data_IF_232075710073
#
_entry.id   IF_232075710073
#
_cell.length_a   1.000
_cell.length_b   1.000
_cell.length_c   1.000
_cell.angle_alpha   90.00
_cell.angle_beta   90.00
_cell.angle_gamma   90.00
#
_symmetry.space_group_name_H-M   'P 1'
#
loop_
_entity.id
_entity.type
_entity.pdbx_description
1 polymer ?
#
# COMPACT_ATOMS: atom_id res chain seq x y z
N UNK A 1 -25.02 -19.71 -26.19
CA UNK A 1 -24.07 -19.85 -26.13
C UNK A 1 -22.82 -19.06 -27.06
N UNK A 2 -22.32 -18.25 -25.90
CA UNK A 2 -21.68 -17.49 -25.94
C UNK A 2 -20.71 -17.22 -27.60
N UNK A 3 -20.44 -16.53 -28.76
CA UNK A 3 -20.18 -16.75 -30.07
C UNK A 3 -18.41 -16.33 -29.56
N UNK A 4 -17.33 -17.42 -30.21
CA UNK A 4 -16.46 -17.69 -30.17
C UNK A 4 -15.38 -15.71 -30.38
N UNK A 5 -16.20 -15.55 -31.30
CA UNK A 5 -15.71 -14.11 -31.85
C UNK A 5 -16.09 -13.22 -30.61
N UNK A 6 -17.14 -13.06 -29.84
CA UNK A 6 -17.71 -12.70 -28.81
C UNK A 6 -16.51 -12.65 -27.77
N UNK A 7 -15.92 -13.83 -27.56
CA UNK A 7 -15.42 -14.01 -26.37
C UNK A 7 -13.94 -13.94 -26.49
N UNK A 8 -13.45 -13.82 -28.02
CA UNK A 8 -12.00 -13.25 -28.23
C UNK A 8 -11.76 -11.65 -28.45
N UNK A 9 -13.18 -10.69 -28.45
CA UNK A 9 -13.07 -10.00 -28.40
C UNK A 9 -13.09 -9.31 -26.72
N UNK A 10 -13.74 -9.95 -26.14
CA UNK A 10 -13.88 -9.97 -24.67
C UNK A 10 -12.55 -9.76 -24.09
N UNK A 11 -11.80 -10.66 -24.13
CA UNK A 11 -10.17 -11.45 -23.60
C UNK A 11 -9.51 -10.33 -24.32
N UNK A 12 -9.45 -9.82 -25.41
CA UNK A 12 -8.46 -8.83 -26.04
C UNK A 12 -8.83 -7.57 -25.09
N UNK A 13 -9.89 -7.23 -24.89
CA UNK A 13 -10.30 -6.20 -24.19
C UNK A 13 -10.12 -6.12 -22.68
N UNK A 14 -9.75 -7.62 -21.21
CA UNK A 14 -9.36 -8.34 -20.54
C UNK A 14 -7.87 -7.90 -20.60
N UNK A 15 -7.28 -8.64 -21.90
CA UNK A 15 -5.95 -8.23 -21.99
C UNK A 15 -4.94 -6.84 -21.66
N UNK A 16 -5.82 -5.71 -22.81
CA UNK A 16 -5.62 -4.69 -22.50
C UNK A 16 -5.40 -3.66 -20.99
N UNK A 17 -6.84 -4.66 -20.52
CA UNK A 17 -6.52 -3.64 -18.77
C UNK A 17 -5.65 -4.14 -18.59
N UNK A 18 -5.24 -5.61 -18.31
CA UNK A 18 -3.82 -6.24 -17.85
C UNK A 18 -2.40 -5.66 -18.05
N UNK A 19 -2.49 -4.84 -19.50
CA UNK A 19 -1.20 -4.59 -19.93
C UNK A 19 -1.12 -2.70 -19.81
N UNK A 20 -1.79 -2.62 -19.30
CA UNK A 20 -1.85 -0.92 -18.74
C UNK A 20 -1.59 -1.31 -17.38
N UNK A 21 -2.20 -2.24 -16.43
CA UNK A 21 -1.73 -2.50 -14.99
C UNK A 21 -0.32 -2.59 -15.15
N UNK A 22 -0.41 -3.55 -15.50
CA UNK A 22 1.33 -3.83 -15.82
C UNK A 22 2.10 -2.62 -16.08
N UNK A 23 1.92 -2.10 -16.75
CA UNK A 23 3.03 -0.44 -17.36
C UNK A 23 3.12 0.55 -16.37
N UNK A 24 1.56 0.46 -15.06
CA UNK A 24 1.37 1.54 -14.03
C UNK A 24 2.72 0.83 -13.60
N UNK A 25 2.49 -0.40 -13.09
CA UNK A 25 3.46 -1.09 -11.94
C UNK A 25 4.79 -0.80 -12.29
N UNK A 26 5.04 -1.03 -13.42
CA UNK A 26 6.71 -0.73 -14.02
C UNK A 26 7.10 0.42 -13.81
N UNK A 27 6.64 1.51 -14.22
CA UNK A 27 7.39 2.74 -13.97
C UNK A 27 6.96 3.27 -12.07
N UNK A 28 6.50 2.54 -11.68
CA UNK A 28 6.90 3.30 -9.99
C UNK A 28 7.96 2.35 -9.51
N UNK A 29 8.44 1.19 -10.45
CA UNK A 29 9.51 0.69 -9.73
C UNK A 29 10.91 1.15 -10.16
N UNK A 30 11.38 2.43 -10.58
CA UNK A 30 12.32 3.37 -10.58
C UNK A 30 12.75 3.99 -9.85
N UNK A 31 11.93 4.32 -8.82
CA UNK A 31 12.14 5.37 -7.84
C UNK A 31 12.97 4.60 -6.78
N UNK A 32 13.55 3.26 -6.42
CA UNK A 32 13.72 2.72 -5.54
C UNK A 32 15.18 1.94 -5.96
N UNK A 33 16.67 2.15 -6.78
CA UNK A 33 18.12 1.85 -6.32
C UNK A 33 18.55 3.20 -6.62
N UNK A 34 19.72 3.40 -5.99
CA UNK A 34 20.85 4.20 -5.66
C UNK A 34 20.79 4.92 -4.42
N UNK A 35 21.55 4.77 -3.10
CA UNK A 35 21.91 4.96 -1.80
C UNK A 35 23.39 5.58 -2.74
N UNK A 36 23.75 7.06 -3.50
CA UNK A 36 24.56 7.36 -3.94
C UNK A 36 24.83 9.37 -3.44
N UNK A 37 25.20 9.43 -2.67
CA UNK A 37 25.57 10.35 -1.95
C UNK A 37 26.30 11.12 -2.68
N UNK A 38 25.86 12.74 -3.16
CA UNK A 38 26.80 13.87 -3.90
C UNK A 38 25.92 14.75 -4.82
N UNK A 39 25.79 15.45 -4.19
CA UNK A 39 25.17 17.05 -4.82
C UNK A 39 24.16 17.89 -5.12
N UNK A 40 24.50 18.56 -4.66
CA UNK A 40 23.15 19.94 -4.71
C UNK A 40 24.08 20.94 -6.09
N UNK A 41 23.35 20.98 -7.23
CA UNK A 41 23.34 21.67 -8.30
C UNK A 41 22.18 21.78 -8.68
N UNK A 42 21.18 23.21 -9.05
CA UNK A 42 20.72 23.36 -10.49
C UNK A 42 19.79 23.18 -10.88
N UNK A 43 18.56 23.76 -10.33
CA UNK A 43 17.51 24.85 -11.19
C UNK A 43 17.11 23.90 -12.96
N UNK A 44 16.34 23.80 -13.05
CA UNK A 44 15.36 23.95 -14.15
C UNK A 44 13.90 24.07 -14.25
N UNK A 45 13.43 25.03 -14.57
CA UNK A 45 12.22 25.19 -14.94
C UNK A 45 11.65 24.49 -16.13
N UNK A 46 10.25 23.67 -15.41
CA UNK A 46 9.46 23.26 -16.73
C UNK A 46 8.17 24.75 -16.91
N UNK A 47 8.06 24.69 -18.19
CA UNK A 47 7.04 25.34 -18.89
C UNK A 47 6.10 24.57 -19.17
N UNK A 48 4.98 24.47 -18.69
CA UNK A 48 3.38 24.10 -19.66
C UNK A 48 2.04 23.42 -19.72
N UNK A 49 1.43 23.48 -19.49
CA UNK A 49 0.33 23.24 -20.42
C UNK A 49 0.15 21.73 -19.75
N UNK A 50 -1.91 21.84 -19.28
CA UNK A 50 -2.67 20.66 -18.93
C UNK A 50 -3.59 20.08 -19.98
N UNK A 51 -3.93 18.66 -19.48
CA UNK A 51 -5.62 18.24 -20.17
C UNK A 51 -5.78 17.58 -19.70
N UNK A 52 -7.26 18.03 -19.77
CA UNK A 52 -7.96 17.51 -18.85
C UNK A 52 -8.72 15.73 -19.06
N UNK A 53 -9.72 15.26 -18.05
CA UNK A 53 -9.40 14.01 -18.29
C UNK A 53 -10.72 13.82 -16.63
N UNK A 54 -11.79 14.26 -16.85
CA UNK A 54 -12.69 13.61 -15.95
C UNK A 54 -13.54 12.54 -16.00
N UNK A 55 -13.13 11.28 -15.34
CA UNK A 55 -13.82 10.13 -15.59
C UNK A 55 -15.02 9.84 -14.16
N UNK A 56 -16.09 9.94 -14.47
CA UNK A 56 -17.28 9.80 -13.31
C UNK A 56 -16.90 8.45 -12.98
N UNK A 57 -17.53 8.45 -10.83
CA UNK A 57 -17.12 7.48 -9.96
C UNK A 57 -19.04 7.11 -10.61
N UNK A 58 -19.04 5.69 -10.20
CA UNK A 58 -20.20 5.40 -10.29
C UNK A 58 -21.07 5.63 -8.46
N UNK A 59 -22.05 6.07 -8.34
CA UNK A 59 -22.78 5.82 -7.30
C UNK A 59 -22.40 4.51 -6.47
N UNK A 60 -22.51 4.21 -5.82
CA UNK A 60 -22.32 2.78 -4.56
C UNK A 60 -22.70 3.26 -3.32
N UNK A 61 -24.15 2.40 -3.35
CA UNK A 61 -25.00 2.54 -2.01
C UNK A 61 -23.91 2.71 -0.58
N UNK A 62 -25.02 3.74 0.59
CA UNK A 62 -24.83 4.19 1.74
C UNK A 62 -24.17 3.47 2.72
N UNK A 63 -22.82 3.24 3.01
CA UNK A 63 -22.58 3.13 4.60
C UNK A 63 -22.97 3.84 5.35
N UNK A 64 -23.88 3.70 5.76
CA UNK A 64 -24.08 4.37 7.45
C UNK A 64 -22.78 4.55 8.36
N UNK A 65 -22.82 5.66 8.99
CA UNK A 65 -21.60 5.90 9.75
C UNK A 65 -22.03 4.75 11.10
N UNK A 66 -21.00 3.84 11.19
CA UNK A 66 -20.65 2.87 12.07
C UNK A 66 -20.66 4.13 13.39
N UNK A 67 -21.29 4.53 14.07
CA UNK A 67 -21.21 5.32 14.96
C UNK A 67 -19.85 4.53 16.03
N UNK A 68 -18.72 5.47 15.66
CA UNK A 68 -16.99 5.11 15.49
C UNK A 68 -16.80 4.70 17.26
N UNK A 69 -17.29 3.44 17.68
CA UNK A 69 -16.78 3.77 19.58
C UNK A 69 -16.11 4.21 19.86
N UNK A 70 -15.97 5.16 20.53
CA UNK A 70 -15.25 6.57 21.50
C UNK A 70 -14.25 5.55 22.57
N UNK A 71 -13.11 5.34 21.94
CA UNK A 71 -12.03 4.62 22.16
C UNK A 71 -10.94 3.58 22.20
N UNK A 72 -11.18 3.39 20.80
CA UNK A 72 -10.13 2.47 19.95
C UNK A 72 -10.37 2.79 18.58
N UNK A 73 -9.26 4.02 18.38
CA UNK A 73 -8.79 4.40 16.98
C UNK A 73 -8.59 3.27 16.03
N UNK A 74 -8.87 2.93 15.44
CA UNK A 74 -8.14 2.37 13.82
C UNK A 74 -6.73 2.25 14.27
N UNK A 75 -6.11 3.57 13.88
CA UNK A 75 -4.66 3.84 14.22
C UNK A 75 -3.92 2.99 15.39
N UNK A 76 -4.62 2.31 16.62
CA UNK A 76 -3.51 1.39 17.59
C UNK A 76 -4.03 0.15 17.29
N UNK A 77 -4.63 -0.60 15.88
CA UNK A 77 -4.25 -1.76 15.45
C UNK A 77 -3.62 -2.76 15.03
N UNK A 78 -2.87 -3.76 14.89
CA UNK A 78 -1.97 -4.35 14.91
C UNK A 78 -2.09 -4.41 13.06
N UNK A 79 -0.89 -3.95 12.74
CA UNK A 79 -1.34 -3.44 11.21
C UNK A 79 -1.03 -5.28 10.35
N UNK A 80 -0.32 -5.64 11.24
CA UNK A 80 -0.17 -7.61 10.70
C UNK A 80 -1.11 -8.38 11.10
N UNK A 81 -2.63 -8.17 11.57
CA UNK A 81 -3.54 -8.99 12.18
C UNK A 81 -4.93 -8.44 11.82
N UNK A 82 -5.03 -6.69 12.28
CA UNK A 82 -5.68 -6.51 12.11
C UNK A 82 -7.30 -6.50 13.46
N UNK A 83 -6.55 -6.84 14.34
CA UNK A 83 -7.39 -7.54 15.74
C UNK A 83 -7.21 -7.12 17.11
N UNK A 84 -5.49 -7.03 17.48
CA UNK A 84 -5.08 -6.52 18.68
C UNK A 84 -4.29 -4.84 18.97
N UNK A 85 -4.15 -4.50 19.37
CA UNK A 85 -3.73 -3.45 19.97
C UNK A 85 -2.13 -4.10 19.87
N UNK A 86 -1.50 -2.69 19.32
CA UNK A 86 -0.03 -2.80 19.36
C UNK A 86 0.51 -2.60 20.79
N UNK A 87 1.26 -3.40 21.09
CA UNK A 87 2.12 -3.15 22.45
C UNK A 87 3.87 -3.62 22.37
N UNK A 88 4.06 -4.27 21.13
CA UNK A 88 5.44 -4.94 21.51
C UNK A 88 6.03 -4.27 20.00
N UNK A 89 7.31 -3.19 20.38
CA UNK A 89 8.62 -2.95 19.82
C UNK A 89 9.67 -4.04 19.44
N UNK A 90 9.74 -4.33 17.93
CA UNK A 90 10.73 -4.89 17.48
C UNK A 90 11.91 -4.59 17.85
N UNK A 91 13.23 -5.00 17.57
CA UNK A 91 14.50 -4.66 17.32
C UNK A 91 14.93 -3.35 16.66
N UNK A 92 13.83 -3.32 15.41
CA UNK A 92 14.53 -2.13 14.56
C UNK A 92 13.20 -1.20 14.54
N UNK A 93 12.77 -0.93 16.21
CA UNK A 93 11.80 0.24 16.22
C UNK A 93 10.15 0.24 15.81
N UNK A 94 9.67 -1.05 14.77
CA UNK A 94 8.72 -1.16 14.42
C UNK A 94 7.47 -1.69 15.83
N UNK A 95 6.12 -1.37 15.63
CA UNK A 95 5.33 -1.86 16.41
C UNK A 95 4.57 -3.15 16.20
N UNK A 96 4.37 -4.16 16.78
CA UNK A 96 3.13 -4.90 16.51
C UNK A 96 2.55 -5.62 17.48
N UNK A 97 1.34 -6.68 17.61
CA UNK A 97 0.90 -6.73 18.59
C UNK A 97 1.91 -8.09 19.53
N UNK A 98 1.90 -8.45 20.41
CA UNK A 98 2.68 -9.70 20.96
C UNK A 98 2.50 -11.07 20.26
N UNK A 99 1.38 -11.12 19.69
CA UNK A 99 1.41 -12.47 19.02
C UNK A 99 2.00 -12.68 17.80
N UNK A 100 1.56 -11.22 17.30
CA UNK A 100 2.69 -11.50 16.16
C UNK A 100 3.90 -11.29 15.88
N UNK A 101 4.33 -10.37 16.93
CA UNK A 101 5.59 -9.98 17.02
C UNK A 101 6.85 -11.72 17.33
N UNK A 102 5.66 -12.62 18.15
CA UNK A 102 6.61 -13.99 18.22
C UNK A 102 6.51 -14.59 16.78
N UNK A 103 5.85 -14.42 15.92
CA UNK A 103 5.48 -15.21 14.52
C UNK A 103 6.52 -14.21 13.39
N UNK A 104 6.85 -13.11 14.00
CA UNK A 104 7.70 -12.37 12.80
C UNK A 104 9.49 -12.94 12.94
N UNK A 105 10.02 -13.54 12.30
CA UNK A 105 11.24 -13.89 12.31
C UNK A 105 12.27 -12.51 11.54
N UNK A 106 11.52 -11.79 10.53
CA UNK A 106 11.84 -10.53 10.45
C UNK A 106 10.94 -9.41 10.64
N UNK A 107 11.38 -8.62 10.36
CA UNK A 107 10.11 -7.56 11.25
C UNK A 107 9.20 -6.74 9.74
N UNK A 108 8.01 -7.20 9.50
CA UNK A 108 7.52 -7.09 8.37
C UNK A 108 7.35 -5.45 7.54
N UNK A 109 7.85 -4.30 7.99
CA UNK A 109 8.13 -3.39 7.80
C UNK A 109 9.14 -2.96 7.36
N UNK A 110 10.37 -3.51 7.64
CA UNK A 110 11.86 -2.76 7.41
C UNK A 110 12.35 -3.93 6.98
N UNK A 111 11.93 -5.53 7.16
CA UNK A 111 12.64 -6.54 6.59
C UNK A 111 13.96 -7.20 7.39
N UNK A 112 13.95 -6.27 8.51
CA UNK A 112 15.73 -6.98 9.44
C UNK A 112 15.31 -7.74 10.20
N UNK A 113 15.85 -8.49 10.39
CA UNK A 113 16.15 -9.89 11.35
C UNK A 113 15.43 -9.28 13.16
N UNK A 114 15.03 -9.88 13.44
CA UNK A 114 13.93 -9.55 15.04
C UNK A 114 14.80 -10.10 16.07
N UNK A 115 16.09 -9.57 16.71
CA UNK A 115 16.89 -9.85 17.77
C UNK A 115 16.21 -9.48 19.14
N UNK A 116 15.64 -8.55 18.89
CA UNK A 116 14.59 -8.58 19.85
C UNK A 116 13.47 -7.41 20.18
N UNK A 117 12.85 -8.07 21.27
CA UNK A 117 11.14 -7.97 21.15
C UNK A 117 10.97 -7.29 22.94
N UNK A 118 10.45 -5.85 22.77
CA UNK A 118 10.39 -4.79 23.80
C UNK A 118 8.34 -4.57 23.92
N UNK A 119 7.97 -4.87 25.06
CA UNK A 119 6.82 -4.91 25.79
C UNK A 119 6.62 -3.18 26.37
N UNK A 120 5.67 -2.68 25.26
CA UNK A 120 5.35 -1.21 25.34
C UNK A 120 4.00 -0.86 26.10
N UNK A 121 3.85 -0.43 26.77
CA UNK A 121 3.00 0.60 27.58
C UNK A 121 2.37 2.18 27.26
N UNK A 122 1.38 2.03 26.43
CA UNK A 122 0.85 3.57 26.22
C UNK A 122 -0.32 4.47 26.57
#
# INVERSE_FOLDING_TARGET
MADADELRRELAGQQRVLDAQRGYILAQGDGGAAAGHGGCAGLGKHDGAGAAGAAAAPAGAGLQPLEASEGQSAADECEVCCSRRRDTALGCGHVTCARCSVLCADCPFCRTAVTQRLRIWL
#
